data_IF_150627253030
#
_entry.id   IF_150627253030
#
_cell.length_a   1.000
_cell.length_b   1.000
_cell.length_c   1.000
_cell.angle_alpha   90.00
_cell.angle_beta   90.00
_cell.angle_gamma   90.00
#
_symmetry.space_group_name_H-M   'P 1'
#
loop_
_entity.id
_entity.type
_entity.pdbx_description
1 polymer ?
#
# COMPACT_ATOMS: atom_id res chain seq x y z
N UNK A 1 -14.23 16.28 24.39
CA UNK A 1 -12.33 16.37 24.05
C UNK A 1 -12.11 15.49 24.99
N UNK A 2 -11.04 14.19 24.49
CA UNK A 2 -10.34 14.06 22.78
C UNK A 2 -9.95 12.57 22.82
N UNK A 3 -10.37 11.85 22.19
CA UNK A 3 -10.32 10.67 21.77
C UNK A 3 -9.03 10.83 20.13
N UNK A 4 -9.40 12.02 19.93
CA UNK A 4 -8.85 12.11 18.07
C UNK A 4 -7.06 12.62 18.78
N UNK A 5 -6.78 13.48 20.09
CA UNK A 5 -5.62 13.79 20.04
C UNK A 5 -4.90 12.55 20.06
N UNK A 6 -5.20 11.78 20.76
CA UNK A 6 -4.32 10.63 22.00
C UNK A 6 -3.23 9.46 20.45
N UNK A 7 -4.62 9.16 19.40
CA UNK A 7 -4.17 8.58 18.46
C UNK A 7 -3.32 9.44 17.35
N UNK A 8 -3.64 10.62 17.25
CA UNK A 8 -2.68 11.58 16.11
C UNK A 8 -1.23 11.64 17.04
N UNK A 9 -1.13 12.33 18.01
CA UNK A 9 0.37 12.45 18.81
C UNK A 9 1.05 11.04 18.80
N UNK A 10 0.45 10.18 18.99
CA UNK A 10 0.62 8.54 18.89
C UNK A 10 2.05 7.99 17.69
N UNK A 11 0.71 8.17 16.48
CA UNK A 11 1.57 7.69 14.94
C UNK A 11 2.70 8.98 14.61
N UNK A 12 2.01 10.27 14.82
CA UNK A 12 3.46 11.28 14.50
C UNK A 12 4.42 11.01 15.20
N UNK A 13 4.15 11.03 16.37
CA UNK A 13 5.53 10.95 16.83
C UNK A 13 6.62 9.54 16.79
N UNK A 14 5.52 8.78 16.27
CA UNK A 14 7.05 7.47 15.39
C UNK A 14 7.16 7.99 14.32
N UNK A 15 6.48 8.40 13.39
CA UNK A 15 7.31 8.64 12.35
C UNK A 15 8.21 9.90 12.42
N UNK A 16 8.15 10.62 13.08
CA UNK A 16 9.36 12.12 13.81
C UNK A 16 10.20 11.32 14.02
N UNK A 17 10.31 10.27 15.25
CA UNK A 17 11.31 9.45 16.05
C UNK A 17 11.90 9.01 14.84
N UNK A 18 11.42 8.22 13.92
CA UNK A 18 12.27 7.22 12.27
C UNK A 18 12.97 8.52 11.72
N UNK A 19 12.17 10.05 11.72
CA UNK A 19 12.91 10.86 10.82
C UNK A 19 12.44 10.44 9.72
N UNK A 20 11.15 10.40 9.10
CA UNK A 20 9.91 9.73 8.18
C UNK A 20 8.88 11.25 8.38
N UNK A 21 8.70 11.19 6.68
CA UNK A 21 7.69 12.28 6.25
C UNK A 21 6.75 12.01 6.66
N UNK A 22 5.36 12.77 7.05
CA UNK A 22 3.97 12.28 7.33
C UNK A 22 3.67 11.50 6.23
N UNK A 23 2.51 10.07 6.63
CA UNK A 23 2.49 9.29 5.85
C UNK A 23 1.27 9.58 5.31
N UNK A 24 0.51 9.10 4.28
CA UNK A 24 -1.12 9.53 3.83
C UNK A 24 -2.12 9.55 5.00
N UNK A 25 -1.56 8.69 5.75
CA UNK A 25 -2.58 8.38 7.07
C UNK A 25 -2.75 9.92 7.94
N UNK A 26 -1.62 10.00 8.46
CA UNK A 26 -1.57 11.24 9.11
C UNK A 26 -1.56 12.61 8.58
N UNK A 27 -1.24 12.57 6.77
CA UNK A 27 -2.06 14.02 6.49
C UNK A 27 -3.49 13.85 6.66
N UNK A 28 -3.61 12.65 5.89
CA UNK A 28 -5.37 12.71 6.50
C UNK A 28 -6.45 13.25 7.27
N UNK A 29 -5.16 12.52 8.35
CA UNK A 29 -6.07 13.14 9.70
C UNK A 29 -6.08 14.35 9.65
N UNK A 30 -4.86 15.17 10.01
CA UNK A 30 -4.71 16.49 10.02
C UNK A 30 -5.91 17.58 8.81
N UNK A 31 -5.35 17.04 7.53
CA UNK A 31 -6.76 17.43 6.42
C UNK A 31 -8.22 17.76 6.88
N UNK A 32 -8.81 16.25 7.58
CA UNK A 32 -9.95 16.34 7.70
C UNK A 32 -10.18 16.34 9.33
N UNK A 33 -9.13 16.55 9.99
CA UNK A 33 -9.52 16.47 11.14
C UNK A 33 -10.16 15.52 11.86
N UNK A 34 -9.55 14.21 11.84
CA UNK A 34 -10.11 12.58 11.60
C UNK A 34 -9.53 11.61 12.68
N UNK A 35 -10.13 10.70 12.83
CA UNK A 35 -9.44 9.63 13.58
C UNK A 35 -8.25 8.93 12.57
N UNK A 36 -7.66 8.44 12.95
CA UNK A 36 -6.72 7.67 12.50
C UNK A 36 -7.40 6.32 11.62
N UNK A 37 -8.68 5.70 12.42
CA UNK A 37 -9.67 4.41 12.19
C UNK A 37 -10.07 4.74 10.68
N UNK A 38 -10.86 6.40 10.36
CA UNK A 38 -11.45 6.52 9.54
C UNK A 38 -10.37 7.71 8.27
N UNK A 39 -9.23 7.73 8.39
CA UNK A 39 -8.26 7.94 7.74
C UNK A 39 -7.65 6.87 7.12
N UNK A 40 -7.67 5.70 7.75
CA UNK A 40 -7.22 4.45 6.91
C UNK A 40 -8.11 3.67 6.27
N UNK A 41 -9.57 3.83 6.68
CA UNK A 41 -10.75 3.62 5.87
C UNK A 41 -10.68 4.19 4.85
N UNK A 42 -10.31 5.60 4.68
CA UNK A 42 -10.22 6.47 3.76
C UNK A 42 -9.29 6.27 2.45
N UNK A 43 -8.63 6.15 2.82
CA UNK A 43 -6.93 5.48 2.06
C UNK A 43 -7.30 4.07 1.57
N UNK A 44 -7.74 3.33 2.15
CA UNK A 44 -7.82 1.87 1.64
C UNK A 44 -8.84 1.89 0.82
N UNK A 45 -10.29 2.73 0.67
CA UNK A 45 -11.01 3.42 -0.32
C UNK A 45 -10.35 3.49 -1.83
N UNK A 46 -9.36 4.43 -1.34
CA UNK A 46 -8.76 4.98 -2.42
C UNK A 46 -8.12 4.39 -3.00
N UNK A 47 -7.21 3.29 -2.43
CA UNK A 47 -6.28 2.11 -2.74
C UNK A 47 -7.35 1.48 -4.30
N UNK A 48 -8.13 0.78 -3.16
CA UNK A 48 -9.38 0.22 -4.34
C UNK A 48 -9.98 0.67 -5.31
N UNK A 49 -10.67 2.12 -5.14
CA UNK A 49 -10.49 2.79 -6.40
C UNK A 49 -10.06 2.88 -7.39
N UNK A 50 -9.07 3.39 -7.02
CA UNK A 50 -7.67 3.76 -8.29
C UNK A 50 -6.95 2.06 -8.73
N UNK A 51 -7.10 0.95 -8.08
CA UNK A 51 -6.85 -0.54 -8.35
C UNK A 51 -7.99 -0.83 -9.84
N UNK A 52 -9.40 -0.97 -9.29
CA UNK A 52 -10.17 -0.79 -10.24
C UNK A 52 -9.94 -0.08 -11.48
N UNK A 53 -9.49 1.35 -11.51
CA UNK A 53 -9.10 2.30 -13.06
C UNK A 53 -7.95 1.35 -13.75
N UNK A 54 -7.01 1.40 -12.88
CA UNK A 54 -5.46 0.38 -13.15
C UNK A 54 -6.21 -1.01 -13.76
N UNK A 55 -6.71 -1.58 -13.38
CA UNK A 55 -7.52 -2.68 -14.53
C UNK A 55 -8.48 -2.27 -15.27
N UNK A 56 -9.00 -1.68 -15.45
CA UNK A 56 -9.89 -1.37 -16.75
C UNK A 56 -8.94 -0.21 -17.67
N UNK A 57 -8.29 0.05 -17.11
CA UNK A 57 -6.82 0.68 -18.56
C UNK A 57 -6.04 -0.71 -18.93
N UNK A 58 -5.70 -1.12 -18.01
CA UNK A 58 -4.90 -2.38 -18.54
C UNK A 58 -5.88 -3.04 -19.25
N UNK A 59 -7.14 -3.34 -19.48
CA UNK A 59 -7.77 -4.30 -20.40
C UNK A 59 -8.58 -3.69 -21.86
N UNK A 60 -7.48 -2.70 -21.74
CA UNK A 60 -8.04 -1.72 -22.86
C UNK A 60 -7.17 -1.73 -24.34
N UNK A 61 -6.91 -3.36 -24.71
CA UNK A 61 -6.07 -3.24 -25.84
C UNK A 61 -6.24 -2.92 -26.76
N UNK A 62 -5.06 -2.15 -27.36
CA UNK A 62 -5.29 -1.34 -28.44
C UNK A 62 -5.48 0.44 -28.57
N UNK A 63 -6.03 1.00 -27.14
CA UNK A 63 -6.10 2.44 -26.76
C UNK A 63 -5.30 3.02 -26.23
N UNK A 64 -4.16 2.40 -26.03
CA UNK A 64 -3.18 3.18 -24.81
C UNK A 64 -1.88 3.29 -26.07
N UNK A 65 -1.16 4.59 -26.07
CA UNK A 65 -0.22 4.99 -26.58
C UNK A 65 1.50 4.00 -26.01
N UNK A 66 1.18 2.93 -24.71
CA UNK A 66 1.95 2.85 -24.45
C UNK A 66 2.21 1.29 -24.48
N UNK A 67 3.57 0.37 -25.13
CA UNK A 67 4.00 -0.75 -25.23
C UNK A 67 3.54 -2.19 -24.17
N UNK A 68 2.94 -2.66 -24.64
CA UNK A 68 2.13 -4.00 -23.48
C UNK A 68 2.96 -4.78 -22.31
N UNK A 69 4.20 -4.83 -22.57
CA UNK A 69 4.92 -5.28 -21.54
C UNK A 69 5.31 -4.08 -20.31
N UNK A 70 5.01 -2.78 -20.41
CA UNK A 70 4.90 -1.38 -19.58
C UNK A 70 4.06 -1.47 -18.98
N UNK A 71 2.34 -1.43 -19.81
CA UNK A 71 1.59 -2.03 -18.96
C UNK A 71 1.42 -3.30 -17.98
N UNK A 72 1.78 -4.33 -18.32
CA UNK A 72 1.74 -5.33 -17.45
C UNK A 72 2.61 -5.36 -16.45
N UNK A 73 3.81 -5.03 -16.71
CA UNK A 73 5.09 -4.57 -15.44
C UNK A 73 4.41 -3.27 -14.27
N UNK A 74 3.36 -2.71 -15.02
CA UNK A 74 3.29 -1.43 -13.87
C UNK A 74 2.05 -1.94 -13.33
N UNK A 75 0.88 -2.67 -13.97
CA UNK A 75 0.14 -3.64 -13.34
C UNK A 75 0.58 -4.46 -12.01
N UNK A 76 1.55 -5.53 -12.77
CA UNK A 76 2.26 -6.66 -11.67
C UNK A 76 2.72 -5.96 -10.83
N UNK A 77 3.36 -4.48 -10.56
CA UNK A 77 4.09 -3.67 -9.76
C UNK A 77 2.70 -3.31 -8.67
N UNK A 78 2.07 -2.69 -8.94
CA UNK A 78 0.63 -2.36 -8.16
C UNK A 78 -0.06 -4.32 -7.38
N UNK A 79 -0.07 -5.70 -7.99
CA UNK A 79 0.21 -6.33 -7.44
C UNK A 79 0.66 -7.10 -5.67
N UNK A 80 2.04 -6.55 -6.31
CA UNK A 80 3.39 -6.82 -5.53
C UNK A 80 3.27 -5.59 -4.61
N UNK A 81 2.86 -4.60 -4.82
CA UNK A 81 2.84 -3.15 -3.70
C UNK A 81 1.79 -4.19 -2.21
N UNK A 82 0.03 -4.38 -3.19
CA UNK A 82 -0.71 -4.77 -2.42
C UNK A 82 -0.62 -6.30 -1.93
N UNK A 83 0.37 -7.21 -2.35
CA UNK A 83 0.70 -8.62 -2.02
C UNK A 83 1.82 -8.40 -0.55
N UNK A 84 2.28 -7.47 -0.81
CA UNK A 84 3.84 -6.78 -0.24
C UNK A 84 3.25 -6.08 1.41
N UNK A 85 2.71 -5.21 1.13
CA UNK A 85 1.76 -4.47 2.06
C UNK A 85 0.84 -5.07 3.15
N UNK A 86 -0.40 -5.63 2.42
CA UNK A 86 -0.92 -6.31 2.68
C UNK A 86 -0.66 -7.29 4.66
N UNK A 87 -1.79 -6.77 5.38
CA UNK A 87 -1.38 -6.89 6.98
C UNK A 87 -0.19 -6.43 7.21
N UNK A 88 0.68 -5.45 6.96
CA UNK A 88 1.92 -4.74 7.53
C UNK A 88 2.67 -4.34 6.86
N UNK A 89 3.87 -3.99 7.24
CA UNK A 89 5.32 -3.83 6.52
C UNK A 89 6.46 -4.81 5.88
N UNK A 90 5.94 -5.34 4.87
CA UNK A 90 6.39 -6.73 4.34
C UNK A 90 7.57 -6.48 3.93
N UNK A 91 8.31 -5.38 4.30
CA UNK A 91 9.96 -4.92 3.83
C UNK A 91 10.93 -4.86 4.45
N UNK A 92 10.23 -3.79 5.68
CA UNK A 92 11.28 -3.49 6.37
C UNK A 92 11.08 -3.68 7.64
N UNK A 93 9.73 -4.73 8.11
CA UNK A 93 9.54 -5.62 9.50
C UNK A 93 8.71 -6.68 8.93
N UNK A 94 9.10 -7.62 7.46
CA UNK A 94 8.52 -8.80 7.59
C UNK A 94 7.89 -9.93 8.38
N UNK A 95 6.68 -9.74 8.15
CA UNK A 95 5.80 -10.90 8.96
C UNK A 95 6.04 -12.31 8.67
N UNK A 96 5.72 -13.27 9.32
CA UNK A 96 6.14 -14.84 8.80
C UNK A 96 5.09 -14.96 7.40
N UNK A 97 4.02 -14.59 7.43
CA UNK A 97 3.21 -14.67 6.27
C UNK A 97 4.54 -14.08 4.83
N UNK A 98 5.04 -12.98 4.67
CA UNK A 98 5.84 -12.31 4.23
C UNK A 98 7.16 -13.55 3.79
N UNK A 99 8.30 -13.71 4.99
CA UNK A 99 9.19 -14.54 4.78
C UNK A 99 8.69 -16.01 4.08
N UNK A 100 7.22 -16.39 4.76
CA UNK A 100 7.25 -17.81 3.96
C UNK A 100 6.94 -17.38 2.29
N UNK A 101 6.31 -16.44 1.82
CA UNK A 101 5.98 -16.30 0.53
C UNK A 101 7.26 -16.14 0.06
N UNK A 102 8.12 -15.65 0.67
CA UNK A 102 10.11 -15.24 0.06
C UNK A 102 10.53 -16.49 0.09
N UNK A 103 10.28 -17.78 0.70
CA UNK A 103 10.91 -18.34 1.28
C UNK A 103 10.13 -19.68 0.04
N UNK A 104 9.21 -19.44 -0.26
CA UNK A 104 8.49 -20.69 -1.33
C UNK A 104 9.04 -20.20 -2.86
N UNK A 105 8.94 -18.96 -3.07
CA UNK A 105 9.17 -18.51 -4.17
C UNK A 105 10.74 -18.52 -4.48
N UNK A 106 12.03 -18.07 -3.71
CA UNK A 106 12.93 -18.67 -4.09
C UNK A 106 13.71 -19.71 -4.22
N UNK A 107 12.92 -20.20 -2.59
CA UNK A 107 13.59 -21.95 -2.91
C UNK A 107 12.64 -23.14 -3.25
N UNK A 108 11.62 -23.18 -3.75
CA UNK A 108 10.54 -23.92 -4.29
C UNK A 108 10.11 -23.69 -5.41
N UNK A 109 11.12 -23.05 -6.34
CA UNK A 109 10.97 -22.39 -7.79
C UNK A 109 10.79 -23.97 -8.70
N UNK A 110 9.75 -24.75 -9.00
CA UNK A 110 10.04 -25.68 -9.64
C UNK A 110 9.59 -25.18 -11.46
N UNK A 111 10.39 -24.11 -11.90
CA UNK A 111 10.72 -24.27 -12.90
C UNK A 111 12.08 -24.62 -13.38
N UNK A 112 12.47 -25.17 -13.00
CA UNK A 112 13.86 -25.84 -13.69
C UNK A 112 13.29 -27.16 -14.59
#
# INVERSE_FOLDING_TARGET
MDDYAVSWFGLFEAELQRGDAPSSITCYMQEKLCTERHARKAIEKLIVETWKKINEDSLGHGRHALHQPFINASVNLARMSLCIYNGGDGVGAPGPRMKGLVSELVHNNNYK
#
